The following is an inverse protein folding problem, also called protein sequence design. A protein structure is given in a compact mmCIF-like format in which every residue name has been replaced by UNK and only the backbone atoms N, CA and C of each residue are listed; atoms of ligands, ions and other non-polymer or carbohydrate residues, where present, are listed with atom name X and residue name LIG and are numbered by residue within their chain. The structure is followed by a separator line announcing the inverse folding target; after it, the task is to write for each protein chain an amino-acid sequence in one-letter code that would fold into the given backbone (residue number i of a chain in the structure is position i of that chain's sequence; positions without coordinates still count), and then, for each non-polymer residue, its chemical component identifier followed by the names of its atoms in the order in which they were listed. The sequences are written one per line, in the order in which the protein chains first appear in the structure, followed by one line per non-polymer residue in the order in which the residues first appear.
data_IF_305651082894
#
_entry.id   IF_305651082894
#
_cell.length_a   1.000
_cell.length_b   1.000
_cell.length_c   1.000
_cell.angle_alpha   90.00
_cell.angle_beta   90.00
_cell.angle_gamma   90.00
#
_symmetry.space_group_name_H-M   'P 1'
#
loop_
_entity.id
_entity.type
_entity.pdbx_description
1 polymer ?
#
# COMPACT_ATOMS: atom_id res chain seq x y z
N UNK A 1 -12.76 -6.84 -9.11
CA UNK A 1 -13.89 -6.64 -7.97
C UNK A 1 -13.29 -5.07 -7.48
N UNK A 2 -14.11 -4.53 -7.06
CA UNK A 2 -14.20 -3.08 -6.79
C UNK A 2 -13.62 -2.85 -5.58
N UNK A 3 -12.76 -1.67 -5.42
CA UNK A 3 -12.36 -1.21 -3.92
C UNK A 3 -13.77 -0.40 -3.06
N UNK A 4 -14.73 -0.09 -4.14
CA UNK A 4 -15.63 0.54 -3.17
C UNK A 4 -16.67 -1.08 -2.39
N UNK A 5 -16.56 -1.50 -2.99
CA UNK A 5 -17.65 -2.83 -2.84
C UNK A 5 -16.70 -3.24 -1.31
N UNK A 6 -15.89 -3.18 -1.07
CA UNK A 6 -15.20 -3.74 0.34
C UNK A 6 -14.97 -2.77 1.27
N UNK A 7 -14.83 -1.51 0.83
CA UNK A 7 -14.34 -0.42 1.69
C UNK A 7 -15.08 0.76 0.96
N UNK A 8 -15.99 0.89 2.00
CA UNK A 8 -17.34 2.16 1.69
C UNK A 8 -15.93 3.38 1.64
N UNK A 9 -16.72 4.78 0.93
CA UNK A 9 -16.05 5.96 0.83
C UNK A 9 -15.55 6.10 2.54
N UNK A 10 -16.32 6.07 3.50
CA UNK A 10 -16.42 6.41 5.11
C UNK A 10 -14.86 5.80 5.26
N UNK A 11 -14.76 4.72 5.16
CA UNK A 11 -13.50 3.33 5.33
C UNK A 11 -12.53 4.18 4.59
N UNK A 12 -12.58 4.35 3.22
CA UNK A 12 -11.41 4.79 2.48
C UNK A 12 -10.89 5.88 2.99
N UNK A 13 -11.81 7.22 3.35
CA UNK A 13 -11.19 8.38 4.41
C UNK A 13 -10.22 7.97 5.18
N UNK A 14 -10.98 7.07 6.38
CA UNK A 14 -10.37 7.05 7.84
C UNK A 14 -9.11 5.89 7.17
N UNK A 15 -9.10 4.87 6.10
CA UNK A 15 -7.67 4.43 6.00
C UNK A 15 -6.53 5.24 4.92
N UNK A 16 -7.46 6.37 4.61
CA UNK A 16 -6.41 7.26 3.77
C UNK A 16 -5.57 8.12 4.69
N UNK A 17 -6.33 9.00 5.42
CA UNK A 17 -5.52 9.59 6.76
C UNK A 17 -4.53 9.26 7.53
N UNK A 18 -5.04 7.50 7.69
CA UNK A 18 -3.83 7.27 8.77
C UNK A 18 -2.67 6.85 7.29
N UNK A 19 -2.81 6.89 6.16
CA UNK A 19 -1.57 6.56 5.09
C UNK A 19 -1.47 7.87 4.88
N UNK A 20 -1.70 8.90 5.56
CA UNK A 20 -0.92 9.74 5.44
C UNK A 20 0.30 9.98 6.40
N UNK A 21 0.30 8.99 7.44
CA UNK A 21 1.61 8.95 8.05
C UNK A 21 2.96 8.73 7.56
N UNK A 22 2.34 8.06 5.76
CA UNK A 22 3.65 7.29 5.16
C UNK A 22 4.43 8.31 4.37
N UNK A 23 3.73 9.86 4.08
CA UNK A 23 4.30 11.08 3.52
C UNK A 23 5.22 10.71 2.35
N UNK A 24 3.70 9.74 1.35
CA UNK A 24 3.95 9.67 0.02
C UNK A 24 3.53 10.83 -1.02
N UNK A 25 3.91 10.41 -2.07
CA UNK A 25 3.57 11.44 -3.33
C UNK A 25 2.15 11.77 -3.22
N UNK A 26 1.51 10.61 -3.05
CA UNK A 26 -0.20 10.80 -3.07
C UNK A 26 -1.18 10.73 -2.30
N UNK A 27 -0.03 10.33 -0.62
CA UNK A 27 -0.88 10.48 0.76
C UNK A 27 -0.03 10.99 1.50
N UNK A 28 -0.27 12.20 2.22
CA UNK A 28 0.74 13.11 3.06
C UNK A 28 -0.60 13.38 4.51
N UNK A 29 -0.27 13.82 5.40
CA UNK A 29 -1.04 13.97 6.65
C UNK A 29 -2.36 14.77 6.21
N UNK A 30 -3.40 14.55 6.44
CA UNK A 30 -4.76 14.91 6.35
C UNK A 30 -5.07 16.44 6.64
N UNK A 31 -5.39 17.53 6.67
CA UNK A 31 -6.44 18.67 7.60
C UNK A 31 -7.80 18.19 6.90
N UNK A 32 -8.28 17.96 5.66
CA UNK A 32 -9.29 17.77 5.35
C UNK A 32 -9.22 17.04 4.53
N UNK A 33 -10.74 16.26 3.99
CA UNK A 33 -10.96 14.80 2.84
C UNK A 33 -12.63 14.88 2.71
N UNK A 34 -12.80 14.72 1.68
CA UNK A 34 -14.51 14.86 1.50
C UNK A 34 -14.77 13.73 -0.32
N UNK A 35 -15.76 14.03 -0.15
CA UNK A 35 -16.21 13.28 -1.75
C UNK A 35 -16.70 14.66 -2.58
N UNK A 36 -16.01 15.20 -3.84
CA UNK A 36 -16.37 16.02 -4.57
C UNK A 36 -17.71 15.51 -5.07
N UNK A 37 -17.56 14.60 -5.88
CA UNK A 37 -18.80 13.99 -6.49
C UNK A 37 -18.65 12.22 -6.86
N UNK A 38 -19.45 11.53 -7.45
CA UNK A 38 -19.66 10.54 -8.46
C UNK A 38 -20.06 10.60 -9.39
N UNK A 39 -20.05 10.11 -10.63
CA UNK A 39 -20.25 10.28 -11.87
C UNK A 39 -20.19 9.44 -12.53
N UNK A 40 -21.24 8.72 -12.38
CA UNK A 40 -20.78 7.38 -13.39
C UNK A 40 -19.83 6.30 -13.21
N UNK A 41 -19.84 6.20 -12.12
CA UNK A 41 -18.74 5.06 -11.31
C UNK A 41 -17.46 5.79 -11.28
N UNK A 42 -17.43 6.91 -11.53
CA UNK A 42 -15.64 7.43 -11.61
C UNK A 42 -16.11 8.71 -9.74
N UNK A 43 -15.09 8.12 -8.74
CA UNK A 43 -15.25 8.91 -7.74
C UNK A 43 -14.47 10.49 -7.75
N UNK A 44 -14.51 11.40 -7.37
CA UNK A 44 -13.75 12.49 -7.35
C UNK A 44 -13.60 12.85 -5.73
N UNK A 45 -12.25 12.81 -5.07
CA UNK A 45 -12.24 13.44 -3.74
C UNK A 45 -11.33 14.75 -3.40
N UNK A 46 -11.99 15.51 -3.18
CA UNK A 46 -10.72 16.47 -2.36
C UNK A 46 -9.92 16.43 -1.21
N UNK A 47 -8.69 16.76 -1.39
CA UNK A 47 -7.83 16.47 -0.14
C UNK A 47 -7.51 17.79 0.01
N UNK A 48 -7.26 18.15 1.55
CA UNK A 48 -6.48 19.39 1.69
C UNK A 48 -4.83 18.52 2.64
N UNK A 49 -4.03 18.92 2.11
CA UNK A 49 -2.37 18.14 2.76
C UNK A 49 -2.27 19.37 3.97
N UNK A 50 -1.62 19.21 4.75
CA UNK A 50 -0.86 19.36 5.78
C UNK A 50 0.61 19.21 5.20
N UNK A 51 0.94 20.26 4.50
CA UNK A 51 2.95 19.80 4.37
C UNK A 51 3.27 21.10 4.97
N UNK A 52 4.32 20.48 6.11
CA UNK A 52 4.81 21.30 7.19
C UNK A 52 3.79 22.67 7.70
N UNK A 53 3.33 23.45 7.46
CA UNK A 53 3.03 25.06 7.67
C UNK A 53 2.49 25.42 6.87
N UNK A 54 2.16 24.86 5.53
CA UNK A 54 1.33 25.43 4.16
C UNK A 54 0.34 24.61 3.80
N UNK A 55 -0.87 24.56 3.49
CA UNK A 55 -1.94 23.65 3.36
C UNK A 55 -2.07 23.35 1.60
N UNK A 56 -1.66 22.50 0.84
CA UNK A 56 -1.87 21.80 -0.47
C UNK A 56 -2.70 21.12 -0.57
N UNK A 57 -3.47 21.53 -1.94
CA UNK A 57 -4.54 20.93 -2.58
C UNK A 57 -4.85 20.10 -3.13
N UNK A 58 -4.84 18.71 -3.09
CA UNK A 58 -4.77 17.74 -4.00
C UNK A 58 -6.31 17.43 -4.35
N UNK A 59 -6.61 16.88 -5.70
CA UNK A 59 -7.92 15.98 -6.28
C UNK A 59 -7.38 14.51 -6.26
N UNK A 60 -8.22 13.51 -6.03
CA UNK A 60 -8.26 12.04 -6.14
C UNK A 60 -9.07 11.58 -7.37
N UNK A 61 -8.89 11.03 -8.68
CA UNK A 61 -10.02 10.67 -9.11
C UNK A 61 -9.69 9.31 -8.54
N UNK A 62 -10.76 8.27 -9.00
CA UNK A 62 -10.59 6.95 -8.84
C UNK A 62 -11.87 6.40 -10.18
N UNK A 63 -11.24 5.47 -10.93
CA UNK A 63 -12.06 5.03 -11.73
C UNK A 63 -11.46 2.85 -11.47
N UNK A 64 -12.67 2.48 -11.04
CA UNK A 64 -11.94 1.14 -10.75
C UNK A 64 -12.33 0.13 -11.82
N UNK A 65 -13.03 0.55 -13.07
CA UNK A 65 -13.10 -0.33 -14.34
C UNK A 65 -12.29 0.52 -15.57
N UNK A 66 -12.04 -0.24 -16.60
CA UNK A 66 -11.02 0.12 -17.52
C UNK A 66 -11.90 1.30 -18.47
N UNK A 67 -13.37 1.22 -18.49
CA UNK A 67 -13.83 2.11 -19.32
C UNK A 67 -14.48 2.84 -19.00
N UNK A 68 -13.86 3.88 -17.55
CA UNK A 68 -14.44 4.74 -16.44
C UNK A 68 -13.12 5.44 -16.51
N UNK A 69 -11.49 5.00 -17.14
CA UNK A 69 -10.81 5.73 -17.13
C UNK A 69 -10.48 6.79 -17.50
N UNK A 70 -11.14 6.74 -19.24
CA UNK A 70 -10.97 8.46 -19.59
C UNK A 70 -12.09 9.34 -19.05
N UNK A 71 -13.06 8.74 -18.44
CA UNK A 71 -13.96 9.78 -18.07
C UNK A 71 -13.40 10.21 -16.76
N UNK A 72 -12.22 9.54 -15.85
CA UNK A 72 -11.71 9.87 -14.88
C UNK A 72 -10.82 10.84 -15.32
N UNK A 73 -9.84 10.76 -16.18
CA UNK A 73 -9.59 11.64 -16.96
C UNK A 73 -9.67 12.59 -17.81
N UNK A 74 -10.90 12.79 -18.10
CA UNK A 74 -11.80 14.17 -18.52
C UNK A 74 -12.01 15.28 -16.88
N UNK A 75 -12.61 14.34 -15.93
CA UNK A 75 -12.71 15.39 -14.51
C UNK A 75 -11.43 15.63 -14.36
N UNK A 76 -10.78 15.23 -14.12
CA UNK A 76 -9.16 15.19 -13.35
C UNK A 76 -8.60 16.50 -13.87
N UNK A 77 -8.39 16.57 -15.22
CA UNK A 77 -7.82 17.45 -16.02
C UNK A 77 -8.71 19.07 -15.96
N UNK A 78 -10.02 18.96 -15.30
CA UNK A 78 -10.59 20.27 -15.01
C UNK A 78 -10.05 20.51 -13.85
N UNK A 79 -9.06 20.70 -12.98
CA UNK A 79 -8.68 20.57 -11.51
C UNK A 79 -7.23 20.75 -12.13
N UNK A 80 -6.58 21.81 -12.91
CA UNK A 80 -5.50 22.18 -13.14
C UNK A 80 -4.37 22.79 -12.38
N UNK A 81 -5.45 23.45 -11.25
CA UNK A 81 -4.26 24.27 -10.22
C UNK A 81 -4.10 23.55 -8.96
N UNK A 82 -4.29 22.01 -9.24
CA UNK A 82 -4.39 21.24 -8.01
C UNK A 82 -3.62 19.96 -8.18
N UNK A 83 -2.83 19.81 -6.89
CA UNK A 83 -2.44 18.31 -7.17
C UNK A 83 -3.30 17.50 -7.77
N UNK A 84 -2.81 16.86 -9.13
CA UNK A 84 -3.96 15.70 -9.92
C UNK A 84 -3.46 14.33 -9.49
N UNK A 85 -4.27 13.41 -8.85
CA UNK A 85 -3.65 12.17 -8.11
C UNK A 85 -4.96 11.21 -9.26
N UNK A 86 -4.63 10.18 -10.29
CA UNK A 86 -5.19 9.79 -10.90
C UNK A 86 -5.36 8.30 -10.20
N UNK A 87 -6.02 7.03 -9.20
CA UNK A 87 -6.27 5.80 -9.29
C UNK A 87 -7.14 4.95 -10.17
N UNK A 88 -6.64 4.42 -11.19
CA UNK A 88 -7.30 3.34 -11.76
C UNK A 88 -6.54 1.75 -12.15
N UNK A 89 -7.41 0.86 -12.87
CA UNK A 89 -7.20 -0.34 -13.01
C UNK A 89 -5.36 -0.44 -13.13
N UNK A 90 -5.09 -1.29 -12.55
CA UNK A 90 -3.29 -1.58 -12.77
C UNK A 90 -2.84 -1.98 -14.04
N UNK A 91 -4.24 -3.01 -15.21
CA UNK A 91 -3.75 -3.26 -16.63
C UNK A 91 -4.12 -1.77 -17.10
N UNK A 92 -4.09 -0.91 -16.86
CA UNK A 92 -5.07 0.19 -18.16
C UNK A 92 -3.66 0.55 -18.69
N UNK A 93 -3.56 0.97 -19.79
CA UNK A 93 -2.07 1.25 -20.41
C UNK A 93 -1.94 2.91 -20.31
N UNK A 94 -1.86 3.32 -19.35
CA UNK A 94 -1.82 4.95 -19.55
C UNK A 94 -0.27 5.38 -19.86
N UNK A 95 -0.23 6.24 -20.46
CA UNK A 95 1.46 6.97 -21.09
C UNK A 95 1.85 7.79 -19.77
N UNK A 96 2.68 7.82 -19.99
CA UNK A 96 3.86 7.50 -18.60
C UNK A 96 4.29 9.53 -18.86
N UNK A 97 3.95 9.94 -20.50
CA UNK A 97 4.54 11.07 -20.71
C UNK A 97 3.72 12.38 -20.15
N UNK A 98 3.03 11.95 -19.14
CA UNK A 98 2.06 13.26 -18.57
C UNK A 98 2.29 13.05 -16.93
N UNK A 99 3.26 11.83 -16.54
CA UNK A 99 3.17 11.17 -15.09
C UNK A 99 4.56 11.78 -14.78
N UNK A 100 4.33 12.25 -13.27
CA UNK A 100 5.37 12.85 -12.30
C UNK A 100 5.64 11.41 -11.59
N UNK A 101 4.90 10.74 -11.08
CA UNK A 101 4.94 9.80 -10.14
C UNK A 101 3.89 8.79 -10.17
N UNK A 102 4.14 7.50 -9.82
CA UNK A 102 3.62 5.96 -9.97
C UNK A 102 3.98 5.41 -8.65
N UNK A 103 2.88 4.59 -8.29
CA UNK A 103 2.77 3.83 -7.65
C UNK A 103 1.47 2.41 -7.77
N UNK A 104 1.51 1.73 -6.88
CA UNK A 104 0.18 0.93 -6.70
C UNK A 104 -0.76 0.82 -5.47
N UNK A 105 -1.75 0.19 -5.84
CA UNK A 105 -1.79 -0.47 -4.60
C UNK A 105 -3.18 -1.35 -4.87
N UNK A 106 -2.83 -2.28 -4.00
CA UNK A 106 -3.61 -3.95 -3.63
C UNK A 106 -4.47 -3.94 -2.70
N UNK A 107 -5.17 -4.61 -2.38
CA UNK A 107 -6.88 -4.83 -1.79
C UNK A 107 -6.51 -6.60 -1.67
N UNK A 108 -6.19 -7.07 -0.18
CA UNK A 108 -6.77 -8.60 -0.49
C UNK A 108 -8.54 -8.36 0.52
N UNK A 109 -9.33 -8.80 -0.03
CA UNK A 109 -10.36 -9.49 1.03
C UNK A 109 -9.26 -10.07 2.19
N UNK A 110 -10.23 -10.28 3.30
CA UNK A 110 -9.40 -11.07 4.44
C UNK A 110 -9.32 -12.72 4.44
N UNK A 111 -10.50 -12.98 3.49
CA UNK A 111 -10.99 -14.61 3.14
C UNK A 111 -10.19 -14.42 1.97
N UNK A 112 -9.40 -13.84 0.90
CA UNK A 112 -8.79 -14.34 -0.38
C UNK A 112 -8.04 -15.52 0.20
N UNK A 113 -7.87 -16.48 -0.92
CA UNK A 113 -6.66 -17.18 -1.00
C UNK A 113 -5.30 -17.06 -1.79
N UNK A 114 -4.48 -16.99 -1.38
CA UNK A 114 -3.15 -16.79 -1.33
C UNK A 114 -2.61 -17.77 -1.89
N UNK A 115 -1.55 -17.79 -2.18
CA UNK A 115 -0.79 -18.90 -2.09
C UNK A 115 -0.34 -19.38 -1.06
N UNK A 116 0.20 -21.16 -0.93
CA UNK A 116 0.49 -21.68 -0.20
C UNK A 116 1.82 -20.95 0.46
N UNK A 117 1.47 -20.59 1.95
CA UNK A 117 2.68 -20.24 2.72
C UNK A 117 3.77 -21.08 3.08
N UNK A 118 5.30 -20.96 3.08
CA UNK A 118 5.91 -22.00 3.59
C UNK A 118 5.72 -22.06 5.33
N UNK A 119 5.11 -23.14 5.94
CA UNK A 119 4.96 -23.46 6.82
C UNK A 119 6.09 -23.50 8.07
N UNK A 120 7.24 -23.78 7.24
CA UNK A 120 8.51 -23.78 8.45
C UNK A 120 8.95 -22.07 8.78
N UNK A 121 8.45 -21.59 8.68
CA UNK A 121 8.86 -19.95 8.84
C UNK A 121 7.74 -19.39 10.02
N UNK A 122 8.51 -19.38 11.37
CA UNK A 122 8.29 -19.01 12.66
C UNK A 122 7.25 -18.02 12.40
N UNK A 123 6.66 -16.96 12.38
CA UNK A 123 6.37 -15.65 13.08
C UNK A 123 6.37 -15.38 14.66
N UNK A 124 6.74 -14.51 14.94
CA UNK A 124 6.91 -13.89 16.30
C UNK A 124 5.97 -12.40 16.11
N UNK A 125 4.73 -11.97 16.54
CA UNK A 125 4.07 -10.81 16.17
C UNK A 125 4.18 -10.13 17.56
N UNK A 126 5.30 -8.70 17.59
CA UNK A 126 5.94 -7.76 18.28
C UNK A 126 4.58 -6.65 17.98
N UNK A 127 4.19 -6.23 19.30
CA UNK A 127 3.40 -4.89 19.64
C UNK A 127 4.44 -4.03 20.28
N UNK A 128 5.12 -4.22 20.93
CA UNK A 128 6.38 -3.75 21.56
C UNK A 128 7.64 -4.14 21.38
N UNK A 129 8.84 -3.00 21.37
CA UNK A 129 10.28 -4.28 20.93
C UNK A 129 11.31 -2.95 21.83
N UNK A 130 11.92 -3.74 21.44
CA UNK A 130 13.41 -2.63 22.53
C UNK A 130 14.54 -2.62 21.39
N UNK A 131 15.54 -2.04 21.84
CA UNK A 131 16.60 -1.56 21.00
C UNK A 131 16.97 -2.70 20.01
N UNK A 132 16.87 -4.30 21.40
CA UNK A 132 18.29 -5.28 20.23
C UNK A 132 17.16 -5.89 18.73
N UNK A 133 15.74 -5.49 19.09
CA UNK A 133 14.85 -5.99 17.98
C UNK A 133 14.86 -4.86 16.83
N UNK A 134 15.30 -3.69 17.51
CA UNK A 134 15.68 -2.57 16.38
C UNK A 134 16.54 -3.06 15.36
N UNK A 135 17.89 -3.37 16.05
CA UNK A 135 18.88 -3.66 15.27
C UNK A 135 18.77 -4.62 14.24
N UNK A 136 17.90 -5.97 14.82
CA UNK A 136 17.85 -7.11 13.74
C UNK A 136 16.66 -6.55 12.61
N UNK A 137 15.73 -5.35 12.86
CA UNK A 137 14.83 -5.04 12.21
C UNK A 137 15.35 -4.26 10.60
N UNK A 138 16.29 -4.07 11.30
CA UNK A 138 17.42 -2.63 10.57
C UNK A 138 18.47 -3.74 9.96
N UNK A 139 18.92 -4.80 10.19
CA UNK A 139 19.58 -6.00 9.00
C UNK A 139 18.38 -6.54 8.27
N UNK A 140 17.49 -6.66 8.44
CA UNK A 140 16.91 -7.32 7.71
C UNK A 140 16.02 -6.57 6.40
N UNK A 141 15.95 -4.92 6.59
CA UNK A 141 15.48 -4.38 5.79
C UNK A 141 16.84 -3.75 5.11
N UNK A 142 17.85 -3.85 5.75
CA UNK A 142 19.30 -3.24 4.64
C UNK A 142 19.82 -4.59 3.83
N UNK A 143 19.32 -5.78 4.32
CA UNK A 143 20.02 -6.85 3.48
C UNK A 143 18.28 -6.74 2.14
N UNK A 144 17.21 -6.48 2.49
CA UNK A 144 15.95 -6.66 1.78
C UNK A 144 16.27 -5.65 0.41
N UNK A 145 16.19 -4.16 0.76
CA UNK A 145 16.23 -3.15 -0.59
C UNK A 145 17.43 -2.12 0.32
N UNK A 146 17.67 -2.04 0.99
CA UNK A 146 19.23 -1.26 1.21
C UNK A 146 19.17 -0.11 2.00
N UNK A 147 17.74 0.20 2.91
CA UNK A 147 18.16 1.33 4.14
C UNK A 147 16.79 0.52 4.97
N UNK A 148 17.10 1.63 5.49
CA UNK A 148 15.66 1.02 7.30
C UNK A 148 15.16 2.33 7.45
N UNK A 149 13.62 1.72 8.13
CA UNK A 149 12.65 2.44 8.04
C UNK A 149 12.03 1.79 9.45
N UNK A 150 12.14 2.44 10.50
CA UNK A 150 12.18 1.78 12.18
C UNK A 150 10.49 2.14 12.11
N UNK A 151 9.43 0.67 12.38
CA UNK A 151 7.98 0.88 12.90
C UNK A 151 7.73 1.78 13.82
N UNK A 152 6.47 2.25 13.46
CA UNK A 152 6.04 3.38 14.30
C UNK A 152 5.49 2.78 15.78
N UNK A 153 5.79 3.16 16.98
CA UNK A 153 4.75 2.46 18.20
C UNK A 153 3.58 2.68 17.97
N UNK A 154 2.76 2.21 19.04
CA UNK A 154 1.28 2.25 18.76
C UNK A 154 0.70 1.95 17.77
N UNK A 155 0.91 2.47 16.36
CA UNK A 155 0.65 1.92 15.02
C UNK A 155 0.97 0.90 14.44
N UNK A 156 2.20 0.42 14.90
CA UNK A 156 2.26 -0.91 14.20
C UNK A 156 2.39 -2.16 15.30
N UNK A 157 2.02 -3.49 14.35
CA UNK A 157 2.36 -4.37 14.79
C UNK A 157 3.56 -5.34 13.93
N UNK A 158 4.44 -5.66 14.28
CA UNK A 158 5.80 -6.39 13.77
C UNK A 158 5.31 -7.84 13.38
N UNK A 159 5.58 -8.10 12.29
CA UNK A 159 5.69 -9.09 11.88
C UNK A 159 6.95 -9.98 11.56
N UNK A 160 7.94 -10.08 12.54
CA UNK A 160 9.25 -11.45 12.40
C UNK A 160 9.11 -12.40 11.80
N UNK A 161 9.97 -13.02 10.73
CA UNK A 161 9.81 -14.17 10.13
C UNK A 161 11.11 -14.68 10.65
N UNK A 162 10.89 -15.89 11.19
CA UNK A 162 12.00 -16.64 11.59
C UNK A 162 12.18 -18.07 10.60
N UNK A 163 13.17 -18.52 9.88
CA UNK A 163 13.68 -19.21 9.40
C UNK A 163 14.94 -20.87 9.84
N UNK A 164 14.92 -21.51 10.20
CA UNK A 164 15.96 -22.37 11.18
C UNK A 164 16.98 -21.18 12.21
N UNK A 165 15.55 -20.32 13.02
CA UNK A 165 15.80 -19.41 14.19
C UNK A 165 16.84 -18.40 13.86
N UNK A 166 17.41 -18.38 12.02
CA UNK A 166 17.57 -17.04 11.76
C UNK A 166 16.62 -15.91 11.57
N UNK A 167 15.86 -14.81 11.64
CA UNK A 167 15.64 -13.94 11.80
C UNK A 167 15.24 -13.50 10.23
N UNK A 168 14.70 -13.61 9.32
CA UNK A 168 14.76 -13.56 7.89
C UNK A 168 13.98 -12.85 6.92
N UNK A 169 13.14 -11.85 7.62
CA UNK A 169 11.51 -11.47 7.38
C UNK A 169 10.77 -10.75 8.28
N UNK A 170 10.56 -9.50 7.85
CA UNK A 170 9.71 -8.20 8.53
C UNK A 170 8.76 -7.74 7.84
N UNK A 171 7.31 -7.64 8.21
CA UNK A 171 6.22 -6.94 7.93
C UNK A 171 5.77 -5.65 8.46
N UNK A 172 5.55 -4.46 8.75
CA UNK A 172 4.70 -3.55 9.85
C UNK A 172 3.48 -3.74 9.23
N UNK A 173 2.47 -4.09 9.86
CA UNK A 173 1.07 -4.34 9.83
C UNK A 173 0.57 -3.24 10.57
N UNK A 174 -0.10 -1.78 9.54
CA UNK A 174 -0.68 -0.89 10.62
C UNK A 174 -2.09 -1.31 10.90
N UNK A 175 -2.37 -1.18 12.47
CA UNK A 175 -3.42 -1.83 12.68
C UNK A 175 -4.71 -0.67 13.04
N UNK A 176 -4.39 0.52 12.68
CA UNK A 176 -5.28 1.81 12.29
C UNK A 176 -5.95 1.86 10.49
N UNK A 177 -5.19 1.08 9.97
CA UNK A 177 -6.15 0.98 8.81
C UNK A 177 -5.68 -0.65 7.99
N UNK A 178 -4.78 -1.24 8.39
CA UNK A 178 -4.59 -2.82 8.01
C UNK A 178 -3.94 -2.70 6.55
N UNK A 179 -3.13 -1.65 6.90
CA UNK A 179 -2.16 -1.38 5.45
C UNK A 179 -0.95 -2.40 5.94
N UNK A 180 0.07 -2.54 5.20
CA UNK A 180 1.13 -2.94 5.14
C UNK A 180 2.36 -2.20 5.03
N UNK A 181 2.47 -0.89 5.94
CA UNK A 181 3.90 -0.08 5.81
C UNK A 181 4.84 -0.37 5.60
N UNK A 182 5.11 -0.02 4.21
CA UNK A 182 6.62 0.00 3.62
C UNK A 182 6.81 -1.44 2.63
N UNK A 183 5.72 -2.20 2.98
CA UNK A 183 5.49 -3.41 2.45
C UNK A 183 6.15 -4.72 3.12
N UNK A 184 6.19 -6.13 2.59
CA UNK A 184 6.86 -6.95 2.94
C UNK A 184 8.21 -7.46 2.55
N UNK A 185 9.09 -7.58 3.51
CA UNK A 185 10.68 -7.55 3.44
C UNK A 185 11.16 -9.29 3.80
N UNK A 186 12.03 -9.46 2.52
CA UNK A 186 12.80 -10.97 2.96
C UNK A 186 13.97 -10.63 2.69
N UNK A 187 15.14 -10.95 3.20
CA UNK A 187 16.62 -11.46 3.16
C UNK A 187 16.68 -11.80 1.75
N UNK A 188 17.51 -11.00 0.70
CA UNK A 188 17.54 -11.50 -0.86
C UNK A 188 17.89 -12.96 -1.00
N UNK A 189 18.52 -13.71 0.00
CA UNK A 189 19.45 -15.24 0.47
C UNK A 189 18.02 -15.78 0.48
N UNK A 190 16.78 -15.68 0.71
CA UNK A 190 15.81 -16.24 1.45
C UNK A 190 15.09 -16.17 0.12
N UNK A 191 14.92 -15.09 -1.09
CA UNK A 191 13.79 -15.13 -1.84
C UNK A 191 13.65 -16.99 -2.23
N UNK A 192 12.05 -16.64 -2.79
CA UNK A 192 11.59 -17.54 -3.67
C UNK A 192 11.46 -18.71 -2.87
N UNK A 193 11.77 -18.51 -1.58
CA UNK A 193 11.33 -19.58 -0.41
C UNK A 193 10.22 -19.10 0.05
N UNK A 194 8.65 -18.59 -0.64
CA UNK A 194 7.45 -18.52 0.00
C UNK A 194 7.39 -18.07 1.43
N UNK A 195 8.35 -17.05 1.98
CA UNK A 195 8.27 -16.38 3.28
C UNK A 195 7.82 -15.38 3.38
N UNK A 196 7.67 -14.49 2.76
CA UNK A 196 6.62 -13.47 2.20
C UNK A 196 5.36 -13.55 2.05
N UNK A 197 4.72 -14.87 1.41
CA UNK A 197 3.62 -15.02 1.55
C UNK A 197 2.95 -15.88 2.88
N UNK A 198 4.02 -16.50 4.22
CA UNK A 198 3.75 -16.72 5.19
C UNK A 198 3.64 -15.44 6.22
N UNK A 199 4.44 -14.00 5.97
CA UNK A 199 4.25 -13.21 6.38
C UNK A 199 2.77 -12.42 5.97
N UNK A 200 2.46 -12.51 4.73
CA UNK A 200 1.13 -11.81 4.17
C UNK A 200 -0.18 -13.04 4.56
N UNK A 201 -0.10 -14.31 4.38
CA UNK A 201 -1.23 -15.09 5.58
C UNK A 201 -1.46 -14.98 7.22
N UNK A 202 0.09 -14.31 7.61
CA UNK A 202 -0.65 -14.41 8.79
C UNK A 202 -0.71 -12.45 9.17
N UNK A 203 -0.52 -11.77 8.13
CA UNK A 203 -1.22 -10.22 8.26
C UNK A 203 -3.13 -10.50 8.25
N UNK A 204 -2.73 -11.20 7.31
CA UNK A 204 -4.62 -11.28 6.48
C UNK A 204 -5.29 -12.10 7.34
N UNK A 205 -4.36 -13.41 8.55
CA UNK A 205 -5.00 -13.45 9.72
C UNK A 205 -5.54 -12.50 10.74
N UNK A 206 -4.76 -11.78 11.12
CA UNK A 206 -4.61 -10.82 12.21
C UNK A 206 -5.70 -9.59 11.43
N UNK A 207 -5.61 -9.43 10.60
CA UNK A 207 -6.58 -8.38 10.04
C UNK A 207 -8.21 -8.81 9.84
N UNK A 208 -8.32 -10.08 9.81
CA UNK A 208 -9.54 -10.79 9.94
C UNK A 208 -10.04 -10.82 11.75
N UNK A 209 -9.17 -11.58 12.54
CA UNK A 209 -9.21 -11.53 13.51
C UNK A 209 -9.54 -9.90 14.39
N UNK A 210 -8.91 -9.08 13.98
CA UNK A 210 -9.41 -7.75 14.24
C UNK A 210 -10.99 -7.47 13.57
N UNK A 211 -11.69 -7.87 13.05
CA UNK A 211 -12.53 -7.62 12.03
C UNK A 211 -12.67 -6.74 11.02
N UNK A 212 -11.29 -6.37 10.48
CA UNK A 212 -11.42 -5.62 9.13
C UNK A 212 -12.09 -6.86 7.84
N UNK A 213 -12.02 -6.56 6.60
CA UNK A 213 -12.69 -7.00 5.57
C UNK A 213 -11.54 -7.09 4.48
N UNK A 214 -10.30 -5.93 5.28
CA UNK A 214 -9.52 -5.93 3.69
C UNK A 214 -8.51 -5.88 4.68
N UNK A 215 -7.07 -6.48 3.84
CA UNK A 215 -5.60 -6.29 4.16
C UNK A 215 -4.98 -4.82 2.78
N UNK A 216 -4.76 -4.23 3.04
CA UNK A 216 -3.65 -3.37 1.77
C UNK A 216 -2.22 -3.35 1.90
N UNK A 217 -1.63 -2.97 0.83
CA UNK A 217 -0.31 -2.58 0.55
C UNK A 217 -0.37 -1.19 -0.58
N UNK A 218 0.27 -0.14 0.01
CA UNK A 218 0.49 0.58 -1.38
C UNK A 218 2.10 0.76 -1.48
N UNK A 219 2.67 0.22 -2.71
CA UNK A 219 3.89 0.83 -3.06
C UNK A 219 4.44 1.76 -4.03
N UNK A 220 5.03 2.84 -3.95
CA UNK A 220 5.69 3.78 -4.76
C UNK A 220 6.98 3.59 -5.34
N UNK A 221 7.21 3.98 -6.71
CA UNK A 221 8.11 2.80 -7.50
C UNK A 221 8.29 4.30 -7.68
N UNK A 222 10.70 3.84 -7.13
CA UNK A 222 11.66 4.49 -7.39
C UNK A 222 11.55 5.32 -8.81
N UNK A 223 11.16 4.66 -9.74
CA UNK A 223 11.18 5.63 -11.32
C UNK A 223 9.66 5.05 -11.93
N UNK A 224 9.05 5.73 -13.10
CA UNK A 224 7.78 5.72 -13.46
C UNK A 224 8.20 4.40 -13.77
N UNK A 225 9.49 3.84 -14.69
CA UNK A 225 8.86 2.33 -15.42
C UNK A 225 9.47 1.56 -14.27
N UNK A 226 9.33 1.59 -12.79
CA UNK A 226 10.19 0.78 -11.69
C UNK A 226 11.33 0.54 -11.99
N UNK A 227 11.75 0.25 -10.80
CA UNK A 227 13.22 -0.50 -10.82
C UNK A 227 12.76 -2.04 -10.99
N UNK A 228 13.90 -2.98 -10.99
CA UNK A 228 14.00 -4.05 -10.37
C UNK A 228 13.59 -4.82 -9.48
N UNK A 229 14.10 -4.25 -8.54
CA UNK A 229 13.18 -3.81 -7.23
C UNK A 229 11.70 -4.27 -6.87
N UNK A 230 11.19 -2.92 -7.37
CA UNK A 230 9.71 -2.92 -7.31
C UNK A 230 9.20 -4.17 -8.69
N UNK A 231 9.62 -4.17 -9.83
CA UNK A 231 9.28 -5.55 -10.35
C UNK A 231 8.72 -7.14 -9.64
N UNK A 232 9.75 -6.86 -9.00
CA UNK A 232 10.15 -8.39 -8.04
C UNK A 232 8.94 -7.59 -7.11
N UNK A 233 8.49 -7.00 -6.42
CA UNK A 233 7.65 -6.72 -5.43
C UNK A 233 6.46 -6.74 -5.84
N UNK A 234 6.01 -6.17 -7.09
CA UNK A 234 4.64 -6.44 -7.90
C UNK A 234 4.17 -7.47 -7.96
N UNK A 235 5.58 -8.40 -8.71
CA UNK A 235 5.62 -9.36 -9.13
C UNK A 235 5.07 -10.62 -7.66
N UNK A 236 5.72 -10.73 -6.84
CA UNK A 236 5.33 -11.36 -5.70
C UNK A 236 3.79 -11.10 -5.14
N UNK A 237 3.29 -9.61 -4.52
CA UNK A 237 1.97 -9.77 -4.24
C UNK A 237 0.70 -10.08 -5.40
N UNK A 238 1.26 -9.44 -6.77
CA UNK A 238 0.43 -10.06 -7.66
C UNK A 238 -0.25 -11.50 -7.33
N UNK A 239 1.36 -12.23 -7.74
CA UNK A 239 1.13 -13.31 -7.37
C UNK A 239 0.31 -13.93 -6.36
N UNK A 240 0.67 -13.52 -5.48
CA UNK A 240 -0.80 -14.08 -3.96
C UNK A 240 -2.32 -13.41 -4.10
N UNK A 241 -2.61 -13.00 -5.51
CA UNK A 241 -3.82 -13.05 -5.77
C UNK A 241 -4.79 -11.71 -5.19
N UNK A 242 -3.61 -10.49 -5.31
CA UNK A 242 -5.07 -9.45 -4.40
C UNK A 242 -6.49 -9.48 -5.21
N UNK A 243 -7.44 -9.21 -4.42
CA UNK A 243 -8.89 -9.12 -5.16
C UNK A 243 -9.04 -7.58 -5.95
N UNK A 244 -8.03 -6.71 -5.38
CA UNK A 244 -8.29 -5.10 -6.40
C UNK A 244 -6.81 -4.99 -6.68
N UNK A 245 -6.71 -4.08 -7.84
CA UNK A 245 -5.49 -4.12 -8.04
C UNK A 245 -5.44 -2.66 -9.18
N UNK A 246 -5.20 -1.75 -8.65
CA UNK A 246 -5.05 -0.47 -8.91
C UNK A 246 -3.51 0.45 -9.07
N UNK A 247 -3.29 1.09 -10.15
CA UNK A 247 -2.24 1.85 -10.25
C UNK A 247 -2.37 2.96 -9.83
N UNK A 248 -1.55 3.74 -9.25
CA UNK A 248 -1.29 5.29 -9.00
C UNK A 248 -0.65 5.93 -9.14
N UNK A 249 -1.21 7.21 -10.05
CA UNK A 249 -0.46 8.21 -10.90
C UNK A 249 -1.18 9.76 -10.55
N UNK A 250 0.84 10.45 -10.38
CA UNK A 250 0.26 11.64 -9.95
C UNK A 250 0.45 12.48 -11.13
N UNK A 251 -0.50 13.35 -11.96
CA UNK A 251 -0.15 13.86 -13.21
C UNK A 251 0.66 15.43 -13.04
N UNK A 252 1.36 15.51 -14.10
CA UNK A 252 1.39 16.72 -14.18
C UNK A 252 0.61 18.08 -14.68
#
# INVERSE_FOLDING_TARGET
MHMFKNMTIGNFVSWYIELGKLMIFWAKRVKDIWLVDEIDGVFTIGVDWLIRRRIRKAVIAIAEEADKVEKALTIIHEYEDLTRILIIPEDYPLGLDTVDARGILYLWDVNSKILKPNIDVRIEILKSWNNRYIKVFEGIHRKSWGFFIPPRPDDHVVLLGYLNDEPVALAYLNVNNFNIDYGIHVVRQYWRKRIGTRLLSEALRIARGKGSKYLSVVRVFRSLKGTAGDRRAVGFYRANNPSVKMAVYRLE
#
